data_IF_276128728733
#
_entry.id   IF_276128728733
#
_cell.length_a   1.000
_cell.length_b   1.000
_cell.length_c   1.000
_cell.angle_alpha   90.00
_cell.angle_beta   90.00
_cell.angle_gamma   90.00
#
_symmetry.space_group_name_H-M   'P 1'
#
loop_
_entity.id
_entity.type
_entity.pdbx_description
1 polymer ?
#
# COMPACT_ATOMS: atom_id res chain seq x y z
N UNK A 1 -14.08 -13.38 25.83
CA UNK A 1 -14.57 -12.71 24.59
C UNK A 1 -13.44 -12.70 23.90
N UNK A 2 -12.17 -12.61 23.74
CA UNK A 2 -10.85 -12.58 23.63
C UNK A 2 -10.82 -13.57 22.42
N UNK A 3 -10.81 -14.96 22.91
CA UNK A 3 -11.07 -16.54 21.75
C UNK A 3 -12.36 -16.23 21.11
N UNK A 4 -13.43 -15.62 21.31
CA UNK A 4 -14.08 -15.83 20.50
C UNK A 4 -14.33 -15.05 19.57
N UNK A 5 -13.91 -13.66 19.18
CA UNK A 5 -13.57 -12.96 18.02
C UNK A 5 -12.64 -13.34 17.56
N UNK A 6 -11.32 -13.91 17.72
CA UNK A 6 -10.37 -15.01 17.10
C UNK A 6 -10.84 -15.96 16.07
N UNK A 7 -11.80 -16.55 17.10
CA UNK A 7 -12.24 -17.40 16.38
C UNK A 7 -13.33 -17.12 14.73
N UNK A 8 -14.03 -16.13 15.33
CA UNK A 8 -14.73 -15.81 14.42
C UNK A 8 -14.41 -14.92 13.17
N UNK A 9 -13.10 -14.29 13.56
CA UNK A 9 -12.06 -13.95 11.99
C UNK A 9 -11.52 -14.69 11.47
N UNK A 10 -10.88 -15.80 12.25
CA UNK A 10 -10.29 -16.90 11.20
C UNK A 10 -11.31 -18.25 10.85
N UNK A 11 -12.51 -17.90 11.50
CA UNK A 11 -13.54 -19.41 10.43
C UNK A 11 -14.04 -18.36 9.35
N UNK A 12 -14.46 -17.47 8.29
CA UNK A 12 -14.59 -16.63 8.00
C UNK A 12 -14.48 -16.60 6.53
N UNK A 13 -15.01 -17.47 5.74
CA UNK A 13 -14.76 -17.37 4.25
C UNK A 13 -15.32 -15.70 3.72
N UNK A 14 -14.38 -15.02 3.60
CA UNK A 14 -15.04 -13.23 3.12
C UNK A 14 -15.51 -14.23 1.54
N UNK A 15 -16.49 -13.57 1.04
CA UNK A 15 -17.18 -13.57 -0.32
C UNK A 15 -16.20 -12.17 -0.93
N UNK A 16 -15.40 -12.76 -1.86
CA UNK A 16 -14.09 -11.90 -1.91
C UNK A 16 -14.65 -10.52 -2.78
N UNK A 17 -15.84 -11.04 -3.63
CA UNK A 17 -16.54 -10.10 -4.76
C UNK A 17 -17.24 -8.52 -3.43
N UNK A 18 -17.71 -8.85 -1.98
CA UNK A 18 -18.62 -8.31 -1.69
C UNK A 18 -17.01 -7.25 -1.10
N UNK A 19 -16.03 -7.83 -0.76
CA UNK A 19 -14.59 -6.85 -0.01
C UNK A 19 -14.33 -6.24 -1.73
N UNK A 20 -14.69 -6.23 -2.21
CA UNK A 20 -14.23 -5.42 -3.85
C UNK A 20 -14.67 -3.73 -3.48
N UNK A 21 -15.61 -4.17 -3.14
CA UNK A 21 -16.17 -2.51 -2.94
C UNK A 21 -15.58 -1.81 -1.94
N UNK A 22 -15.32 -2.57 -0.68
CA UNK A 22 -14.12 -1.29 -0.04
C UNK A 22 -13.06 -0.40 -0.77
N UNK A 23 -12.77 -1.56 -1.67
CA UNK A 23 -11.16 -0.92 -2.37
C UNK A 23 -11.42 0.00 -3.06
N UNK A 24 -12.71 0.33 -3.74
CA UNK A 24 -13.37 1.78 -4.34
C UNK A 24 -13.61 2.69 -3.88
N UNK A 25 -13.68 3.09 -2.42
CA UNK A 25 -14.25 3.50 -1.74
C UNK A 25 -13.69 5.14 -1.18
N UNK A 26 -14.05 6.31 -2.31
CA UNK A 26 -13.09 7.14 -2.12
C UNK A 26 -12.80 7.88 -1.10
N UNK A 27 -11.79 7.99 -0.46
CA UNK A 27 -11.14 8.64 0.97
C UNK A 27 -10.01 9.59 1.12
N UNK A 28 -9.99 10.78 1.49
CA UNK A 28 -9.54 11.83 1.49
C UNK A 28 -7.81 11.55 2.87
N UNK A 29 -6.99 11.50 2.29
CA UNK A 29 -5.75 11.52 3.06
C UNK A 29 -4.78 12.59 3.41
N UNK A 30 -3.99 13.28 4.15
CA UNK A 30 -2.64 14.39 3.50
C UNK A 30 -3.16 15.23 2.65
N UNK A 31 -4.83 15.44 2.37
CA UNK A 31 -5.18 16.50 1.31
C UNK A 31 -5.41 15.54 -0.09
N UNK A 32 -5.31 14.76 -0.17
CA UNK A 32 -5.37 13.96 -1.93
C UNK A 32 -6.25 13.14 -1.50
N UNK A 33 -7.27 12.96 -2.53
CA UNK A 33 -9.10 12.11 -2.56
C UNK A 33 -7.62 10.73 -2.97
N UNK A 34 -8.17 9.65 -2.54
CA UNK A 34 -7.42 8.41 -3.00
C UNK A 34 -8.55 7.35 -2.77
N UNK A 35 -8.48 6.20 -3.51
CA UNK A 35 -9.13 4.65 -2.94
C UNK A 35 -9.15 4.66 -1.70
N UNK A 36 -9.95 3.80 -0.80
CA UNK A 36 -9.78 3.47 0.55
C UNK A 36 -8.67 1.92 0.37
N UNK A 37 -8.07 1.03 -0.70
CA UNK A 37 -7.58 0.42 -0.81
C UNK A 37 -6.21 0.54 -0.96
N UNK A 38 -5.67 2.25 -1.56
CA UNK A 38 -4.51 2.36 -1.03
C UNK A 38 -4.14 3.40 0.06
N UNK A 39 -5.07 3.83 0.77
CA UNK A 39 -4.81 4.35 2.04
C UNK A 39 -4.69 2.83 3.04
N UNK A 40 -5.50 2.05 2.99
CA UNK A 40 -5.17 1.15 3.69
C UNK A 40 -3.82 0.08 3.51
N UNK A 41 -3.65 0.22 2.57
CA UNK A 41 -2.04 -0.04 2.11
C UNK A 41 -1.23 0.30 2.23
N UNK A 42 -0.92 1.69 2.14
CA UNK A 42 -0.31 2.70 2.70
C UNK A 42 -0.28 2.62 4.56
N UNK A 43 -1.04 2.58 4.76
CA UNK A 43 -1.33 2.67 6.67
C UNK A 43 -0.68 0.88 7.08
N UNK A 44 -1.39 -0.09 6.30
CA UNK A 44 -0.83 -1.04 6.97
C UNK A 44 0.62 -1.44 6.67
N UNK A 45 1.15 -0.92 5.34
CA UNK A 45 2.56 -1.14 5.21
C UNK A 45 3.39 -0.37 6.05
N UNK A 46 3.32 1.08 6.76
CA UNK A 46 3.51 1.89 7.44
C UNK A 46 3.47 0.79 8.58
N UNK A 47 2.64 0.60 9.26
CA UNK A 47 2.53 -0.12 10.59
C UNK A 47 3.38 -1.51 11.01
N UNK A 48 2.63 -2.47 9.48
CA UNK A 48 3.09 -3.99 9.79
C UNK A 48 4.00 -4.06 8.84
N UNK A 49 4.49 -3.52 8.15
CA UNK A 49 5.50 -3.30 6.95
C UNK A 49 5.44 -4.54 5.53
N UNK A 50 3.93 -5.03 5.49
CA UNK A 50 3.46 -5.36 4.37
C UNK A 50 2.03 -4.92 4.06
N UNK A 51 2.14 -4.74 2.46
CA UNK A 51 0.50 -4.70 2.32
C UNK A 51 -0.85 -5.62 2.32
N UNK A 52 -0.32 -6.57 2.86
CA UNK A 52 -1.50 -7.70 3.18
C UNK A 52 -1.16 -8.25 4.70
N UNK A 53 -1.77 -8.42 5.63
CA UNK A 53 -2.18 -8.51 7.24
C UNK A 53 -1.86 -10.08 6.94
N UNK A 54 -0.89 -11.30 7.78
CA UNK A 54 -1.53 -12.46 7.79
C UNK A 54 -1.76 -12.58 9.00
N UNK A 55 -2.73 -13.26 9.02
CA UNK A 55 -3.58 -13.61 10.44
C UNK A 55 -2.95 -15.05 11.27
N UNK A 56 -3.43 -15.38 12.10
CA UNK A 56 -2.81 -16.40 13.48
C UNK A 56 -3.02 -17.56 12.50
N UNK A 57 -3.85 -17.74 11.41
CA UNK A 57 -4.06 -19.17 11.00
C UNK A 57 -2.88 -19.21 9.70
N UNK A 58 -2.15 -17.93 9.62
CA UNK A 58 -1.15 -17.73 8.61
C UNK A 58 -2.39 -17.53 7.07
N UNK A 59 -3.31 -17.14 7.59
CA UNK A 59 -4.33 -16.77 5.84
C UNK A 59 -3.72 -15.12 5.58
N UNK A 60 -3.72 -14.49 4.37
CA UNK A 60 -3.57 -13.67 3.61
C UNK A 60 -5.08 -12.98 4.23
N UNK A 61 -4.96 -11.66 4.65
CA UNK A 61 -6.37 -10.79 4.57
C UNK A 61 -5.82 -9.25 3.53
N UNK A 62 -6.71 -8.86 3.47
CA UNK A 62 -6.58 -7.53 2.38
C UNK A 62 -6.80 -6.43 3.50
N UNK A 63 -5.38 -5.29 3.07
CA UNK A 63 -5.19 -4.09 3.90
C UNK A 63 -6.72 -4.01 4.11
N UNK A 64 -7.50 -3.43 2.81
CA UNK A 64 -8.75 -2.54 2.96
C UNK A 64 -9.30 -3.51 4.10
N UNK A 65 -9.82 -5.08 4.30
CA UNK A 65 -10.50 -5.45 5.70
C UNK A 65 -9.99 -5.30 6.58
N UNK A 66 -8.87 -5.54 6.93
CA UNK A 66 -7.61 -4.90 8.04
C UNK A 66 -8.11 -3.54 8.47
N UNK A 67 -7.75 -2.73 7.92
CA UNK A 67 -7.69 -1.14 8.02
C UNK A 67 -9.00 -0.64 8.40
N UNK A 68 -9.87 -1.23 7.69
CA UNK A 68 -11.49 -1.17 7.80
C UNK A 68 -11.80 -1.07 9.42
N UNK A 69 -11.45 -2.31 10.01
CA UNK A 69 -11.71 -2.98 11.22
C UNK A 69 -11.37 -1.92 12.44
N UNK A 70 -10.09 -1.37 11.72
CA UNK A 70 -9.31 -0.35 13.03
C UNK A 70 -10.35 1.16 13.29
N UNK A 71 -11.51 1.03 12.39
CA UNK A 71 -12.21 2.36 12.41
C UNK A 71 -13.27 2.25 13.52
N UNK A 72 -13.79 1.05 13.59
CA UNK A 72 -14.76 0.17 14.49
C UNK A 72 -14.65 -0.72 15.65
N UNK A 73 -13.57 -1.45 15.72
CA UNK A 73 -12.88 -2.61 16.21
C UNK A 73 -11.02 -2.07 16.99
N UNK A 74 -10.95 -0.64 16.91
CA UNK A 74 -9.79 0.06 17.38
C UNK A 74 -9.22 -0.92 18.19
N UNK A 75 -9.86 -0.84 19.96
CA UNK A 75 -9.44 -1.07 20.97
C UNK A 75 -9.07 -2.92 21.10
N UNK A 76 -9.68 -3.94 19.99
CA UNK A 76 -8.86 -5.56 20.30
C UNK A 76 -7.52 -5.32 19.43
N UNK A 77 -7.28 -4.32 18.50
CA UNK A 77 -6.11 -4.19 17.75
C UNK A 77 -5.14 -3.86 18.64
N UNK A 78 -5.28 -2.93 19.74
CA UNK A 78 -4.70 -2.81 20.84
C UNK A 78 -3.26 -3.98 20.98
N UNK A 79 -3.81 -5.38 21.54
CA UNK A 79 -3.00 -6.31 22.25
C UNK A 79 -2.54 -7.02 20.87
N UNK A 80 -2.96 -6.75 19.76
CA UNK A 80 -2.19 -7.64 18.12
C UNK A 80 -1.26 -7.11 18.16
N UNK A 81 0.10 -7.85 17.98
CA UNK A 81 1.30 -7.79 17.71
C UNK A 81 1.49 -7.02 16.44
N UNK A 82 1.50 -5.91 15.81
CA UNK A 82 1.18 -5.64 14.59
C UNK A 82 2.24 -4.48 14.33
N UNK A 83 2.93 -3.53 15.07
CA UNK A 83 4.09 -2.73 14.83
C UNK A 83 4.83 -3.78 14.61
N UNK A 84 5.54 -3.53 13.15
CA UNK A 84 6.73 -3.72 12.78
C UNK A 84 8.24 -2.94 12.91
N UNK A 85 8.84 -3.44 14.14
CA UNK A 85 10.13 -2.75 14.63
C UNK A 85 11.17 -3.35 13.85
N UNK A 86 12.29 -3.15 13.12
CA UNK A 86 13.52 -3.63 12.63
C UNK A 86 14.41 -3.45 13.49
N UNK A 87 14.93 -2.05 13.53
CA UNK A 87 15.89 -1.52 14.66
C UNK A 87 16.23 -1.65 15.42
N UNK A 88 17.38 -2.47 15.41
CA UNK A 88 17.82 -3.41 16.97
C UNK A 88 18.33 -2.36 17.95
N UNK A 89 18.47 -1.25 17.88
CA UNK A 89 19.26 0.03 18.54
C UNK A 89 18.35 0.40 19.38
N UNK A 90 17.09 0.54 18.48
CA UNK A 90 15.88 1.01 18.91
C UNK A 90 15.11 0.16 20.53
N UNK A 91 15.07 -1.32 19.80
CA UNK A 91 14.41 -2.47 20.78
C UNK A 91 15.72 -2.17 21.90
N UNK A 92 16.80 -2.01 21.90
CA UNK A 92 17.65 -1.76 23.22
C UNK A 92 17.30 -0.71 24.21
N UNK A 93 16.89 0.32 23.36
CA UNK A 93 16.68 1.50 24.22
C UNK A 93 15.14 1.79 24.51
N UNK A 94 14.62 1.15 24.02
CA UNK A 94 12.97 0.76 24.66
C UNK A 94 13.00 -0.49 25.73
N UNK A 95 14.21 -1.54 25.82
CA UNK A 95 14.13 -2.42 26.91
C UNK A 95 13.10 -3.39 25.78
N UNK A 96 12.88 -3.30 24.90
CA UNK A 96 12.11 -4.91 24.28
C UNK A 96 12.89 -6.05 23.83
N UNK A 97 11.94 -7.09 23.29
CA UNK A 97 12.55 -7.88 23.30
C UNK A 97 13.20 -8.35 21.61
N UNK A 98 14.82 -8.28 21.65
CA UNK A 98 15.39 -7.81 19.86
C UNK A 98 15.21 -8.89 19.11
N UNK A 99 14.50 -10.19 19.57
CA UNK A 99 14.07 -11.32 19.05
C UNK A 99 13.03 -11.03 17.94
N UNK A 100 11.90 -9.89 18.75
CA UNK A 100 10.46 -10.18 18.33
C UNK A 100 10.70 -9.00 16.86
N UNK A 101 9.76 -9.21 16.12
CA UNK A 101 9.67 -8.47 15.00
C UNK A 101 8.62 -7.41 14.82
N UNK A 102 6.95 -7.93 15.68
CA UNK A 102 6.32 -7.41 15.83
C UNK A 102 5.97 -6.88 17.13
N UNK A 103 5.64 -6.18 18.05
CA UNK A 103 4.44 -5.49 19.05
C UNK A 103 3.53 -4.82 19.61
N UNK A 104 2.74 -4.73 20.13
CA UNK A 104 1.51 -4.55 20.45
C UNK A 104 1.47 -2.91 20.11
N UNK A 105 0.40 -2.14 20.23
CA UNK A 105 -0.03 -0.85 20.67
C UNK A 105 0.34 -0.74 22.14
N UNK A 106 -0.69 -1.45 22.84
CA UNK A 106 -1.08 -1.65 24.12
C UNK A 106 0.60 -1.67 24.92
N UNK A 107 1.51 -2.60 24.31
CA UNK A 107 2.77 -2.88 25.00
C UNK A 107 3.75 -1.64 24.37
N UNK A 108 3.35 -0.97 23.21
CA UNK A 108 4.38 0.03 22.96
C UNK A 108 3.94 1.49 23.92
N UNK A 109 2.30 1.25 24.57
CA UNK A 109 2.11 2.87 24.75
C UNK A 109 2.49 2.56 26.25
N UNK A 110 2.66 2.02 26.87
CA UNK A 110 3.07 1.05 28.44
C UNK A 110 4.19 1.44 28.15
N UNK A 111 5.08 1.95 27.51
CA UNK A 111 6.92 1.80 27.79
C UNK A 111 7.11 2.70 28.44
N UNK A 112 7.67 3.13 29.65
CA UNK A 112 8.36 4.29 30.24
C UNK A 112 9.21 5.17 29.82
N UNK A 113 10.11 4.58 28.65
CA UNK A 113 11.21 4.81 27.98
C UNK A 113 10.79 5.33 26.59
N UNK A 114 9.90 5.30 26.22
CA UNK A 114 9.51 5.67 24.92
C UNK A 114 8.81 7.45 24.73
N UNK A 115 8.13 7.30 25.66
CA UNK A 115 7.50 9.20 25.86
C UNK A 115 9.20 10.03 25.96
N UNK A 116 9.89 9.87 26.99
CA UNK A 116 11.08 10.72 26.87
C UNK A 116 11.93 10.58 25.51
N UNK A 117 12.13 9.56 25.21
CA UNK A 117 12.68 9.13 23.47
C UNK A 117 11.80 10.31 22.20
N UNK A 118 10.90 10.18 22.58
CA UNK A 118 9.92 11.11 21.69
C UNK A 118 9.82 12.39 21.72
N UNK A 119 10.54 12.57 23.23
CA UNK A 119 10.87 14.15 23.53
C UNK A 119 12.25 14.41 22.71
N UNK A 120 13.10 13.50 22.75
CA UNK A 120 14.10 13.64 22.30
C UNK A 120 14.34 13.87 21.21
N UNK A 121 13.76 13.22 20.61
CA UNK A 121 13.00 13.56 18.72
C UNK A 121 12.55 15.07 18.53
N UNK A 122 11.76 14.81 19.23
CA UNK A 122 10.98 16.08 18.82
C UNK A 122 12.19 17.82 19.45
N UNK A 123 12.95 17.90 19.86
CA UNK A 123 14.10 18.57 19.94
C UNK A 123 15.32 18.39 19.01
N UNK A 124 15.54 17.51 18.39
CA UNK A 124 16.34 17.04 17.45
C UNK A 124 15.49 17.71 16.13
N UNK A 125 14.33 17.22 15.95
CA UNK A 125 13.75 18.01 14.62
C UNK A 125 13.09 19.66 14.87
N UNK A 126 13.24 20.10 15.98
CA UNK A 126 13.39 22.06 15.96
C UNK A 126 14.68 22.13 15.57
N UNK A 127 15.76 21.50 16.48
CA UNK A 127 17.18 22.27 16.19
C UNK A 127 17.70 21.91 14.99
N UNK A 128 16.52 21.45 14.00
CA UNK A 128 16.95 21.02 12.62
C UNK A 128 18.45 19.80 12.38
N UNK A 129 18.71 19.12 13.22
CA UNK A 129 19.74 18.22 13.42
C UNK A 129 19.32 17.51 12.52
N UNK A 130 20.93 16.85 11.76
CA UNK A 130 20.21 15.31 10.80
C UNK A 130 19.87 14.16 11.36
N UNK A 131 19.10 14.00 11.26
CA UNK A 131 18.40 12.28 11.81
C UNK A 131 19.31 11.37 11.43
N UNK A 132 19.71 10.97 12.46
CA UNK A 132 20.62 9.31 12.42
C UNK A 132 19.69 8.68 12.48
N UNK A 133 20.12 7.32 11.71
CA UNK A 133 19.28 5.77 11.81
C UNK A 133 18.46 5.79 12.71
N UNK A 134 18.96 5.84 14.07
CA UNK A 134 18.11 5.60 15.65
C UNK A 134 17.03 6.86 15.70
N UNK A 135 17.18 8.14 15.12
CA UNK A 135 16.22 9.07 15.55
C UNK A 135 15.24 8.75 13.83
N UNK A 136 15.65 8.11 12.91
CA UNK A 136 14.77 7.66 11.82
C UNK A 136 13.66 6.50 11.86
N UNK A 137 14.44 5.87 12.54
CA UNK A 137 13.66 4.29 13.30
C UNK A 137 12.38 4.82 14.48
N UNK A 138 13.22 5.82 15.20
CA UNK A 138 12.22 6.45 16.25
C UNK A 138 10.99 7.13 15.85
N UNK A 139 11.39 7.80 14.82
CA UNK A 139 10.04 9.00 14.13
C UNK A 139 9.28 7.76 13.27
N UNK A 140 10.08 6.60 12.40
CA UNK A 140 8.69 6.09 12.09
C UNK A 140 8.19 5.77 13.03
N UNK A 141 8.86 5.02 14.11
CA UNK A 141 7.30 4.82 15.26
C UNK A 141 6.46 5.55 15.32
N UNK A 142 7.10 6.61 15.96
CA UNK A 142 6.25 7.44 16.16
C UNK A 142 5.20 7.63 14.83
N UNK A 143 5.36 7.80 14.03
CA UNK A 143 3.99 7.85 12.60
C UNK A 143 3.50 6.72 12.77
N UNK A 144 3.96 5.43 12.95
CA UNK A 144 3.12 4.20 13.14
C UNK A 144 2.26 4.43 14.12
N UNK A 145 2.89 4.93 15.52
CA UNK A 145 1.74 5.08 16.41
C UNK A 145 0.45 5.91 16.06
N UNK A 146 1.12 7.20 15.58
CA UNK A 146 0.20 8.45 15.76
C UNK A 146 -1.07 8.27 14.35
N UNK A 147 -0.44 7.64 13.44
CA UNK A 147 -1.84 7.32 12.30
C UNK A 147 -2.19 5.90 13.05
N UNK A 148 -2.62 4.82 13.50
CA UNK A 148 -3.07 3.95 14.13
C UNK A 148 -4.40 4.47 15.02
N UNK A 149 -3.53 5.41 15.90
CA UNK A 149 -4.52 6.26 16.71
C UNK A 149 -4.95 6.82 16.66
N UNK A 150 -4.88 7.55 15.25
CA UNK A 150 -5.76 8.45 14.22
C UNK A 150 -7.09 8.14 13.60
N UNK A 151 -6.50 6.88 13.20
CA UNK A 151 -7.72 5.78 12.69
C UNK A 151 -8.35 5.71 13.51
N UNK A 152 -8.27 4.82 14.60
CA UNK A 152 -8.96 4.31 15.84
C UNK A 152 -9.96 5.58 16.47
N UNK A 153 -9.28 6.79 16.70
CA UNK A 153 -10.23 8.25 16.83
C UNK A 153 -10.92 8.72 15.89
N UNK A 154 -11.02 8.25 14.53
CA UNK A 154 -12.14 8.43 13.29
C UNK A 154 -11.21 9.78 13.17
N UNK A 155 -10.29 10.24 13.27
CA UNK A 155 -9.48 11.52 12.85
C UNK A 155 -9.00 11.96 11.11
N UNK A 156 -8.83 10.07 10.47
CA UNK A 156 -8.33 10.22 9.29
C UNK A 156 -9.28 8.65 8.93
N UNK A 157 -9.21 8.40 7.32
CA UNK A 157 -9.51 9.00 7.00
C UNK A 157 -11.08 9.96 6.97
N UNK A 158 -11.00 11.16 5.79
CA UNK A 158 -11.92 11.69 5.70
C UNK A 158 -13.20 11.09 4.69
N UNK A 159 -14.06 10.55 4.60
CA UNK A 159 -14.89 10.22 3.82
C UNK A 159 -16.21 10.71 3.29
N UNK A 160 -16.89 12.05 3.75
CA UNK A 160 -17.83 12.97 3.52
C UNK A 160 -16.96 14.17 2.79
N UNK A 161 -16.72 14.59 1.58
CA UNK A 161 -16.31 15.74 1.60
C UNK A 161 -17.25 16.79 1.98
N UNK A 162 -16.62 18.08 2.10
CA UNK A 162 -17.49 19.15 2.82
C UNK A 162 -17.70 20.08 1.94
N UNK A 163 -19.13 20.86 2.00
CA UNK A 163 -19.57 21.57 1.29
C UNK A 163 -19.00 23.02 1.08
N UNK A 164 -18.37 23.04 -0.45
CA UNK A 164 -17.66 24.35 -0.69
C UNK A 164 -16.12 23.73 -0.09
N UNK A 165 -15.96 22.89 0.14
CA UNK A 165 -14.21 22.94 0.47
C UNK A 165 -13.82 22.04 -0.17
N UNK A 166 -12.40 21.93 0.02
CA UNK A 166 -11.75 20.86 -0.31
C UNK A 166 -10.91 19.67 0.84
N UNK A 167 -11.64 20.06 1.52
CA UNK A 167 -11.32 19.01 2.72
C UNK A 167 -12.88 18.08 3.32
N UNK A 168 -12.54 16.77 3.76
CA UNK A 168 -13.41 15.76 3.67
C UNK A 168 -13.48 16.03 5.06
N UNK A 169 -14.84 15.54 5.83
CA UNK A 169 -15.28 14.90 6.81
C UNK A 169 -14.59 13.74 7.24
N UNK A 170 -14.03 13.81 8.35
CA UNK A 170 -13.49 11.96 8.97
C UNK A 170 -14.41 11.97 10.09
N UNK A 171 -14.76 10.62 10.69
CA UNK A 171 -15.65 9.89 11.45
C UNK A 171 -15.67 10.80 12.37
N UNK A 172 -14.75 11.20 12.86
CA UNK A 172 -14.71 12.07 14.23
C UNK A 172 -15.89 13.46 13.99
N UNK A 173 -15.72 13.65 13.20
CA UNK A 173 -16.76 15.01 12.93
C UNK A 173 -17.65 14.58 12.24
N UNK A 174 -18.39 13.43 12.55
CA UNK A 174 -20.02 13.26 11.99
C UNK A 174 -20.79 13.78 12.45
N UNK A 175 -22.00 14.43 12.09
CA UNK A 175 -23.13 14.96 12.67
C UNK A 175 -24.20 13.28 12.70
N UNK A 176 -25.31 13.60 13.09
CA UNK A 176 -26.00 12.33 13.87
C UNK A 176 -26.54 11.75 12.00
N UNK A 177 -27.00 12.33 11.72
CA UNK A 177 -26.95 11.75 10.02
C UNK A 177 -25.98 10.94 9.39
N UNK A 178 -24.40 11.93 9.13
CA UNK A 178 -23.48 10.90 8.89
C UNK A 178 -23.40 9.67 9.64
N UNK A 179 -23.48 9.60 10.86
CA UNK A 179 -22.97 8.55 11.87
C UNK A 179 -24.21 7.20 11.31
N UNK A 180 -25.19 7.62 11.13
CA UNK A 180 -26.59 6.77 10.61
C UNK A 180 -26.05 5.87 8.84
N UNK A 181 -25.85 7.09 8.66
CA UNK A 181 -25.23 6.12 7.45
C UNK A 181 -23.73 5.49 7.41
N UNK A 182 -22.69 5.99 8.10
CA UNK A 182 -21.88 5.56 8.11
C UNK A 182 -22.35 3.82 8.93
N UNK A 183 -22.70 3.70 10.43
CA UNK A 183 -23.06 2.61 10.68
C UNK A 183 -23.78 1.19 9.99
N UNK A 184 -24.23 1.83 9.02
CA UNK A 184 -25.31 1.02 7.71
C UNK A 184 -23.80 0.31 6.75
N UNK A 185 -22.43 1.00 6.53
CA UNK A 185 -22.00 0.42 6.19
C UNK A 185 -20.97 -0.36 7.00
N UNK A 186 -21.15 -0.11 8.52
CA UNK A 186 -20.57 -1.32 9.21
C UNK A 186 -21.45 -2.29 9.58
N UNK A 187 -22.55 -2.48 9.56
CA UNK A 187 -23.19 -3.16 9.55
C UNK A 187 -22.99 -3.69 8.48
N UNK A 188 -23.32 -3.19 7.05
CA UNK A 188 -22.85 -4.41 6.08
C UNK A 188 -21.84 -5.20 6.24
N UNK A 189 -20.62 -4.20 6.71
CA UNK A 189 -19.32 -5.24 6.58
C UNK A 189 -19.86 -6.58 7.92
N UNK A 190 -20.10 -6.33 8.91
CA UNK A 190 -20.17 -7.32 9.64
C UNK A 190 -21.22 -8.61 9.41
N UNK A 191 -22.09 -8.15 8.45
CA UNK A 191 -23.05 -9.04 7.51
C UNK A 191 -21.92 -10.34 6.58
N UNK A 192 -21.53 -9.23 5.92
CA UNK A 192 -20.14 -9.43 4.95
C UNK A 192 -19.54 -10.27 5.41
N UNK A 193 -18.80 -9.82 6.60
CA UNK A 193 -17.87 -10.87 7.56
C UNK A 193 -18.72 -12.57 7.75
N UNK A 194 -19.90 -12.26 8.25
CA UNK A 194 -20.58 -13.50 8.96
C UNK A 194 -21.55 -14.18 7.75
N UNK A 195 -20.77 -13.79 6.52
CA UNK A 195 -21.20 -14.63 5.67
C UNK A 195 -22.45 -14.06 4.38
N UNK A 196 -23.21 -13.64 4.89
CA UNK A 196 -24.70 -12.34 4.49
C UNK A 196 -23.62 -11.66 3.70
N UNK A 197 -24.62 -11.00 2.10
CA UNK A 197 -24.82 -10.33 1.58
C UNK A 197 -25.51 -8.90 2.47
N UNK A 198 -25.00 -7.66 1.92
CA UNK A 198 -25.56 -6.95 2.19
C UNK A 198 -24.09 -5.14 2.15
N UNK A 199 -22.82 -5.68 2.42
CA UNK A 199 -22.45 -4.48 2.26
C UNK A 199 -21.46 -3.47 0.93
N UNK A 200 -21.99 -3.81 0.09
CA UNK A 200 -21.96 -3.60 -1.40
C UNK A 200 -23.72 -2.49 -1.39
N UNK A 201 -24.55 -2.75 -0.90
CA UNK A 201 -25.89 -1.78 -0.88
C UNK A 201 -25.29 -0.59 0.25
N UNK A 202 -25.17 -1.12 1.40
CA UNK A 202 -24.40 -0.37 2.27
C UNK A 202 -23.82 0.77 1.87
N UNK A 203 -22.36 0.38 0.99
CA UNK A 203 -21.50 1.53 0.84
C UNK A 203 -21.87 2.07 -0.57
N UNK A 204 -22.66 2.01 -1.36
CA UNK A 204 -23.69 2.16 -2.44
C UNK A 204 -24.33 2.83 -2.16
N UNK A 205 -25.21 2.68 -0.89
CA UNK A 205 -26.43 4.16 0.12
C UNK A 205 -25.46 5.32 0.24
N UNK A 206 -24.23 5.01 0.97
CA UNK A 206 -22.95 5.73 1.95
C UNK A 206 -22.72 6.73 0.49
N UNK A 207 -22.31 6.29 -0.50
CA UNK A 207 -21.80 7.00 -1.90
C UNK A 207 -22.94 7.71 -2.43
N UNK A 208 -23.73 7.35 -2.68
CA UNK A 208 -25.03 8.46 -2.89
C UNK A 208 -25.19 9.53 -2.29
N UNK A 209 -25.64 9.34 -0.68
CA UNK A 209 -25.36 10.52 0.51
C UNK A 209 -24.15 11.41 0.77
N UNK A 210 -23.11 10.46 0.41
CA UNK A 210 -22.01 11.28 0.15
C UNK A 210 -21.44 12.64 -1.01
N UNK A 211 -22.46 12.31 -1.73
CA UNK A 211 -22.59 13.18 -2.65
C UNK A 211 -20.82 13.70 -3.46
N UNK A 212 -20.13 12.22 -4.00
CA UNK A 212 -19.15 12.63 -3.95
C UNK A 212 -18.34 13.59 -5.67
N UNK A 213 -17.60 14.20 -5.77
CA UNK A 213 -16.88 15.20 -6.70
C UNK A 213 -16.43 14.49 -8.18
N UNK A 214 -17.18 14.35 -8.97
CA UNK A 214 -16.84 13.69 -10.05
C UNK A 214 -15.17 13.47 -10.78
N UNK A 215 -14.68 14.53 -10.25
CA UNK A 215 -13.38 14.70 -11.51
C UNK A 215 -12.21 13.99 -10.10
N UNK A 216 -12.56 13.52 -9.07
CA UNK A 216 -11.47 12.79 -8.12
C UNK A 216 -12.13 11.15 -8.06
N UNK A 217 -13.26 11.13 -8.41
CA UNK A 217 -13.54 9.24 -8.02
C UNK A 217 -13.64 8.94 -9.68
N UNK A 218 -13.55 9.74 -10.74
CA UNK A 218 -12.40 9.25 -11.81
C UNK A 218 -11.48 8.57 -12.39
N UNK A 219 -10.54 8.83 -10.97
CA UNK A 219 -8.99 8.19 -11.46
C UNK A 219 -9.38 7.21 -10.04
N UNK A 220 -10.32 7.12 -9.12
CA UNK A 220 -10.03 5.70 -8.33
C UNK A 220 -9.90 4.37 -8.61
N UNK A 221 -11.03 4.12 -9.86
CA UNK A 221 -11.21 3.05 -10.71
C UNK A 221 -9.50 2.61 -11.34
N UNK A 222 -9.07 3.61 -11.87
CA UNK A 222 -7.94 3.99 -12.45
C UNK A 222 -6.32 3.48 -11.18
N UNK A 223 -6.73 4.08 -10.10
CA UNK A 223 -5.93 4.12 -9.07
C UNK A 223 -5.54 2.42 -8.64
N UNK A 224 -6.95 1.90 -8.59
CA UNK A 224 -7.54 0.40 -7.85
C UNK A 224 -6.82 -0.49 -8.73
N UNK A 225 -7.19 -0.44 -10.14
CA UNK A 225 -6.57 -0.97 -11.23
C UNK A 225 -4.84 -1.25 -11.39
N UNK A 226 -4.33 0.06 -10.85
CA UNK A 226 -3.14 -0.22 -11.05
C UNK A 226 -1.86 -0.62 -9.66
N UNK A 227 -2.69 -0.67 -8.59
CA UNK A 227 -2.40 -1.14 -7.21
C UNK A 227 -2.45 -2.57 -7.79
N UNK A 228 -3.63 -3.36 -7.90
CA UNK A 228 -3.51 -4.90 -8.75
C UNK A 228 -3.38 -5.49 -9.54
N UNK A 229 -2.58 -4.67 -10.55
CA UNK A 229 -1.76 -5.13 -11.60
C UNK A 229 -0.65 -5.15 -11.01
N UNK A 230 -0.02 -4.08 -10.29
CA UNK A 230 1.53 -3.66 -10.54
C UNK A 230 2.17 -4.00 -11.47
N UNK A 231 2.36 -2.56 -12.95
CA UNK A 231 2.79 -3.67 -13.68
C UNK A 231 4.32 -3.73 -13.74
N UNK A 232 5.01 -2.57 -13.00
CA UNK A 232 6.28 -2.94 -12.72
C UNK A 232 6.93 -3.93 -12.31
N UNK A 233 6.15 -4.48 -11.50
CA UNK A 233 5.99 -5.95 -11.07
C UNK A 233 6.58 -7.04 -12.25
N UNK A 234 5.34 -6.75 -12.58
CA UNK A 234 5.26 -7.81 -13.99
C UNK A 234 6.34 -7.77 -15.09
N UNK A 235 6.60 -5.99 -15.42
CA UNK A 235 7.61 -5.91 -16.27
C UNK A 235 9.07 -6.39 -15.49
N UNK A 236 9.35 -6.74 -14.73
CA UNK A 236 11.15 -6.90 -14.03
C UNK A 236 10.74 -8.16 -14.43
N UNK A 237 9.88 -9.43 -13.67
CA UNK A 237 9.18 -10.35 -13.84
C UNK A 237 9.94 -10.85 -15.26
N UNK A 238 9.01 -10.48 -16.07
CA UNK A 238 9.80 -10.58 -17.96
C UNK A 238 11.00 -10.25 -18.49
N UNK A 239 11.41 -9.52 -17.95
CA UNK A 239 12.73 -8.82 -18.16
C UNK A 239 14.18 -10.18 -17.49
N UNK A 240 13.86 -10.25 -16.18
CA UNK A 240 14.52 -11.14 -15.78
C UNK A 240 14.26 -12.48 -16.54
N UNK A 241 13.29 -12.99 -16.56
CA UNK A 241 13.25 -13.92 -17.81
C UNK A 241 13.63 -14.04 -19.11
N UNK A 242 13.65 -12.75 -19.46
CA UNK A 242 13.92 -12.68 -20.69
C UNK A 242 15.40 -13.08 -20.20
N UNK A 243 15.97 -12.40 -19.32
CA UNK A 243 17.54 -12.12 -19.08
C UNK A 243 18.38 -13.66 -18.92
N UNK A 244 17.16 -14.59 -18.07
CA UNK A 244 17.85 -16.04 -17.84
C UNK A 244 17.79 -16.77 -19.35
N UNK A 245 16.24 -17.04 -20.44
CA UNK A 245 16.39 -17.50 -21.43
C UNK A 245 17.59 -17.03 -22.62
N UNK A 246 17.90 -15.63 -22.80
CA UNK A 246 18.97 -14.78 -23.18
C UNK A 246 20.34 -15.82 -22.86
N UNK A 247 20.64 -15.88 -21.36
CA UNK A 247 22.05 -16.56 -21.34
C UNK A 247 21.75 -18.18 -21.54
N UNK A 248 20.79 -18.64 -21.40
CA UNK A 248 20.75 -20.33 -21.53
C UNK A 248 20.83 -19.98 -23.62
N UNK A 249 20.49 -18.95 -24.05
CA UNK A 249 20.66 -19.11 -25.93
C UNK A 249 21.54 -19.24 -25.40
N UNK A 250 22.69 -18.87 -24.79
CA UNK A 250 24.59 -17.97 -25.36
C UNK A 250 25.00 -19.54 -25.02
N UNK A 251 24.13 -20.38 -24.11
CA UNK A 251 25.20 -22.20 -24.11
C UNK A 251 24.49 -22.97 -24.52
N UNK A 252 23.15 -22.81 -25.35
CA UNK A 252 22.87 -24.03 -25.83
C UNK A 252 22.58 -23.47 -27.52
N UNK A 253 22.82 -22.30 -28.07
CA UNK A 253 22.47 -21.62 -29.07
C UNK A 253 20.93 -21.87 -30.16
N UNK A 254 19.86 -22.29 -29.07
CA UNK A 254 18.65 -22.93 -30.12
C UNK A 254 18.12 -21.88 -30.00
N UNK A 255 17.47 -21.74 -31.29
CA UNK A 255 16.72 -19.88 -32.15
C UNK A 255 15.62 -20.33 -31.34
N UNK A 256 14.28 -20.89 -30.82
CA UNK A 256 13.37 -21.04 -30.20
C UNK A 256 13.71 -19.90 -28.50
N UNK A 257 15.23 -20.11 -27.63
CA UNK A 257 14.83 -18.99 -26.54
C UNK A 257 15.33 -18.25 -26.97
N UNK A 258 15.87 -17.92 -28.07
CA UNK A 258 16.35 -16.07 -28.37
C UNK A 258 15.40 -15.83 -28.84
N UNK A 259 14.11 -16.20 -29.29
CA UNK A 259 12.45 -15.42 -29.48
C UNK A 259 11.97 -15.77 -28.80
N UNK A 260 11.89 -16.41 -27.71
CA UNK A 260 11.01 -16.41 -26.34
C UNK A 260 11.68 -15.33 -25.63
N UNK A 261 13.23 -15.39 -25.56
CA UNK A 261 13.45 -13.83 -24.84
C UNK A 261 13.15 -12.47 -25.46
N UNK A 262 13.22 -12.39 -26.62
CA UNK A 262 12.97 -11.24 -27.28
C UNK A 262 11.49 -10.99 -27.17
N UNK A 263 10.60 -11.94 -27.10
CA UNK A 263 8.92 -12.00 -26.90
C UNK A 263 8.53 -11.14 -25.28
N UNK A 264 9.39 -11.40 -24.30
CA UNK A 264 9.43 -11.38 -22.81
C UNK A 264 9.96 -9.82 -22.29
N UNK A 265 11.16 -9.98 -23.82
CA UNK A 265 11.70 -8.10 -23.31
C UNK A 265 10.81 -7.00 -23.69
N UNK A 266 10.37 -7.44 -25.20
CA UNK A 266 8.97 -6.40 -25.55
C UNK A 266 7.57 -6.77 -24.71
N UNK A 267 7.69 -7.61 -24.20
CA UNK A 267 6.34 -7.23 -23.33
C UNK A 267 6.52 -7.05 -21.97
N UNK A 268 8.08 -6.67 -21.36
CA UNK A 268 8.52 -6.19 -20.26
C UNK A 268 8.49 -4.70 -20.84
N UNK A 269 8.60 -4.20 -21.63
CA UNK A 269 8.91 -3.31 -22.56
C UNK A 269 7.66 -1.99 -22.08
N UNK A 270 6.59 -2.96 -22.98
CA UNK A 270 5.34 -2.66 -23.00
C UNK A 270 4.69 -2.31 -21.50
N UNK A 271 5.03 -3.52 -20.78
CA UNK A 271 3.85 -3.15 -19.39
C UNK A 271 4.78 -1.91 -18.75
N UNK A 272 6.33 -1.33 -18.90
CA UNK A 272 6.75 -0.66 -17.83
C UNK A 272 6.29 0.47 -18.26
N UNK A 273 5.97 0.72 -19.77
CA UNK A 273 5.51 2.08 -20.70
C UNK A 273 4.00 2.18 -20.12
N UNK A 274 3.19 0.99 -19.99
CA UNK A 274 1.96 1.11 -19.55
C UNK A 274 1.96 1.27 -18.17
N UNK A 275 3.05 1.01 -17.23
CA UNK A 275 2.93 1.32 -16.23
C UNK A 275 2.99 2.83 -15.80
N UNK A 276 3.94 3.40 -16.33
CA UNK A 276 4.40 4.86 -16.61
C UNK A 276 3.23 6.09 -17.35
N UNK A 277 2.62 5.54 -18.26
CA UNK A 277 1.41 6.66 -18.76
C UNK A 277 0.16 6.19 -17.08
N UNK A 278 0.00 5.23 -16.76
CA UNK A 278 -0.68 5.14 -15.32
C UNK A 278 -0.25 6.44 -14.25
N UNK A 279 0.74 5.85 -13.77
CA UNK A 279 1.33 6.39 -12.90
C UNK A 279 1.08 8.59 -13.39
N UNK A 280 1.85 9.00 -14.52
CA UNK A 280 1.56 10.14 -14.65
C UNK A 280 -0.07 10.78 -15.00
N UNK A 281 -1.16 9.63 -15.22
CA UNK A 281 -2.05 9.99 -15.55
C UNK A 281 -2.79 10.01 -13.66
N UNK A 282 -2.31 9.15 -12.98
CA UNK A 282 -2.72 9.23 -11.30
C UNK A 282 -1.69 10.60 -10.91
N UNK A 283 -0.81 10.74 -10.85
CA UNK A 283 0.15 11.61 -10.34
C UNK A 283 0.13 12.93 -11.10
N UNK A 284 -0.33 13.41 -12.47
CA UNK A 284 0.00 14.54 -12.77
C UNK A 284 1.04 14.97 -13.21
N UNK A 285 1.78 14.31 -13.32
CA UNK A 285 3.44 14.61 -13.35
C UNK A 285 4.18 13.23 -13.92
N UNK A 286 5.46 13.87 -15.07
CA UNK A 286 6.24 12.70 -15.25
C UNK A 286 7.11 12.10 -14.04
N UNK A 287 7.82 10.55 -14.35
CA UNK A 287 8.34 10.04 -13.73
C UNK A 287 9.96 10.28 -13.44
N UNK A 288 10.04 11.42 -12.90
CA UNK A 288 11.78 12.17 -12.34
C UNK A 288 11.64 12.59 -11.33
N UNK A 289 10.78 12.32 -10.66
CA UNK A 289 10.55 12.91 -8.96
C UNK A 289 11.28 12.87 -7.74
N UNK A 290 11.47 11.36 -7.94
CA UNK A 290 12.27 11.22 -6.78
C UNK A 290 13.61 10.03 -7.21
N UNK A 291 14.83 9.84 -6.31
CA UNK A 291 15.69 9.15 -7.30
C UNK A 291 15.26 7.66 -7.85
N UNK A 292 14.65 6.94 -6.95
CA UNK A 292 14.01 5.74 -7.45
C UNK A 292 13.04 5.88 -9.04
N UNK A 293 12.39 6.36 -9.23
CA UNK A 293 11.71 6.95 -10.23
C UNK A 293 12.65 7.17 -11.82
N UNK A 294 13.37 8.37 -10.86
CA UNK A 294 14.59 8.41 -12.15
C UNK A 294 15.69 7.54 -12.83
N UNK A 295 15.86 6.30 -11.95
CA UNK A 295 16.15 5.70 -12.08
C UNK A 295 15.69 4.32 -13.19
N UNK A 296 14.65 4.28 -12.30
CA UNK A 296 13.70 2.97 -12.97
C UNK A 296 13.66 3.76 -14.92
N UNK A 297 12.94 4.92 -14.82
CA UNK A 297 12.87 6.28 -16.03
C UNK A 297 13.83 5.81 -17.00
N UNK A 298 15.59 5.96 -16.43
CA UNK A 298 16.36 5.70 -17.56
C UNK A 298 17.04 4.48 -17.90
N UNK A 299 16.63 3.52 -17.17
CA UNK A 299 16.72 2.19 -17.33
C UNK A 299 15.24 1.53 -18.29
N UNK A 300 14.17 2.02 -18.64
CA UNK A 300 13.27 2.10 -19.58
C UNK A 300 13.81 2.77 -21.00
N UNK A 301 14.58 4.18 -20.72
CA UNK A 301 14.90 4.45 -21.66
C UNK A 301 15.94 3.93 -22.48
N UNK A 302 17.11 3.35 -21.70
CA UNK A 302 17.92 2.20 -22.60
C UNK A 302 17.45 1.14 -23.16
N UNK A 303 16.72 0.49 -22.29
CA UNK A 303 15.41 -0.92 -23.17
C UNK A 303 14.97 0.05 -24.44
N UNK A 304 14.22 1.10 -24.67
CA UNK A 304 13.68 1.62 -25.83
C UNK A 304 14.93 2.10 -26.97
N UNK A 305 16.24 2.48 -26.62
CA UNK A 305 17.39 2.61 -27.24
C UNK A 305 17.85 1.38 -28.19
N UNK A 306 18.04 0.51 -27.01
CA UNK A 306 18.38 -1.16 -27.56
C UNK A 306 17.34 -1.95 -28.22
N UNK A 307 16.39 -1.51 -28.07
CA UNK A 307 15.05 -2.45 -29.48
C UNK A 307 15.15 -1.47 -30.52
N UNK A 308 15.39 -0.01 -30.59
CA UNK A 308 15.63 0.68 -31.85
C UNK A 308 17.08 0.07 -32.67
N UNK A 309 18.14 0.39 -32.03
CA UNK A 309 19.48 -0.31 -32.09
C UNK A 309 19.02 -1.95 -32.93
N UNK A 310 18.47 -2.60 -32.27
CA UNK A 310 18.35 -4.16 -32.68
C UNK A 310 17.41 -4.32 -33.80
N UNK A 311 16.37 -3.42 -33.97
CA UNK A 311 15.40 -3.21 -35.15
C UNK A 311 16.08 -2.98 -36.61
N UNK A 312 17.35 -1.71 -36.28
CA UNK A 312 17.86 -1.05 -37.16
C UNK A 312 19.01 -1.90 -37.77
N UNK A 313 19.68 -2.28 -37.26
CA UNK A 313 21.24 -2.93 -37.15
C UNK A 313 20.99 -4.45 -36.86
N UNK A 314 20.50 -5.13 -36.69
CA UNK A 314 20.56 -6.24 -36.17
C UNK A 314 21.29 -7.11 -35.34
N UNK A 315 22.29 -6.06 -34.96
CA UNK A 315 22.96 -6.37 -33.51
C UNK A 315 22.75 -6.74 -32.38
N UNK A 316 22.57 -8.42 -32.07
CA UNK A 316 22.43 -9.29 -31.14
C UNK A 316 22.92 -8.65 -29.88
N UNK A 317 24.23 -8.62 -29.50
CA UNK A 317 24.87 -8.05 -28.60
C UNK A 317 24.34 -6.82 -27.49
N UNK A 318 23.76 -5.73 -28.29
CA UNK A 318 23.33 -4.43 -27.75
C UNK A 318 21.81 -4.94 -26.85
N UNK A 319 21.18 -6.33 -26.98
CA UNK A 319 20.38 -6.66 -26.26
C UNK A 319 20.61 -6.88 -25.26
N UNK A 320 21.24 -7.57 -25.12
CA UNK A 320 22.18 -7.85 -23.81
C UNK A 320 22.29 -6.53 -22.27
N UNK A 321 23.22 -5.82 -23.18
CA UNK A 321 23.16 -4.68 -22.00
C UNK A 321 22.47 -3.89 -21.89
N UNK A 322 21.04 -3.86 -22.43
CA UNK A 322 19.93 -3.06 -22.40
C UNK A 322 18.85 -3.95 -21.05
N UNK A 323 19.13 -5.15 -21.71
CA UNK A 323 18.27 -5.78 -20.75
C UNK A 323 18.81 -6.16 -19.33
N UNK A 324 20.47 -6.40 -19.37
CA UNK A 324 20.74 -6.42 -17.99
C UNK A 324 20.56 -4.90 -17.00
N UNK A 325 20.85 -3.97 -17.58
CA UNK A 325 20.77 -2.71 -17.20
C UNK A 325 18.80 -2.38 -16.53
N UNK A 326 18.11 -2.71 -17.64
CA UNK A 326 16.55 -2.62 -17.04
C UNK A 326 16.04 -3.59 -16.22
N UNK A 327 16.95 -4.48 -15.97
CA UNK A 327 16.37 -5.35 -14.66
C UNK A 327 16.80 -5.06 -13.35
N UNK A 328 17.99 -3.81 -13.18
CA UNK A 328 18.10 -3.01 -11.91
C UNK A 328 16.66 -2.57 -11.34
#
# INVERSE_FOLDING_TARGET
>A
MSVIFSIIFSLLTVNASELDVLQYFPVQDGGRVKPFQTFAIESLELIYGREAYKDLEGKKKSAAEIVFTWTFLGEHWNEIPLFELQYGELKKALKLDEAKKYFSFAELLKNERLPALLQELNIQIENKEKMDNFFQALQRLSNQLNLFSAIQKGLVPGFIPEEGGTSWKSIEKFNQEDALQWQSVVGGFVKMVSGESGLKAAVDGFRSYANYPAPEVAKISSEVHYNNLKPFRWAWIFLVLSLLLYALYWILKKPILFQSSMVLTIAGFFMTTYGFILRMYLTGRPPVSNMYESVVWVSWGALFFSLIFYFFKRRKFLFLAASLVSSI
#
